data_IF_698032196702
#
_entry.id   IF_698032196702
#
_cell.length_a   1.000
_cell.length_b   1.000
_cell.length_c   1.000
_cell.angle_alpha   90.00
_cell.angle_beta   90.00
_cell.angle_gamma   90.00
#
_symmetry.space_group_name_H-M   'P 1'
#
loop_
_entity.id
_entity.type
_entity.pdbx_description
1 polymer ?
#
# COMPACT_ATOMS: atom_id res chain seq x y z
N UNK A 1 15.01 25.87 -46.39
CA UNK A 1 15.65 24.63 -46.73
C UNK A 1 16.72 24.82 -45.28
N UNK A 2 16.60 24.46 -44.42
CA UNK A 2 17.30 24.76 -43.34
C UNK A 2 18.90 23.44 -43.31
N UNK A 3 19.77 24.04 -44.47
CA UNK A 3 20.88 22.97 -44.21
C UNK A 3 21.49 22.98 -42.82
N UNK A 4 21.28 21.68 -42.06
CA UNK A 4 22.08 21.29 -40.88
C UNK A 4 23.14 22.17 -41.02
N UNK A 5 23.30 22.67 -39.41
CA UNK A 5 24.81 22.54 -38.64
C UNK A 5 25.34 21.16 -39.17
N UNK A 6 26.36 21.22 -40.15
CA UNK A 6 27.31 19.70 -40.16
C UNK A 6 27.48 20.66 -38.91
N UNK A 7 27.33 19.27 -37.46
CA UNK A 7 28.13 19.32 -36.33
C UNK A 7 29.85 19.08 -36.74
N UNK A 8 30.33 20.32 -36.09
CA UNK A 8 31.82 20.30 -36.36
C UNK A 8 32.41 19.06 -35.71
N UNK A 9 33.30 18.29 -35.76
CA UNK A 9 33.47 16.84 -35.30
C UNK A 9 34.10 17.27 -33.85
N UNK A 10 34.81 18.66 -33.86
CA UNK A 10 34.98 19.49 -32.42
C UNK A 10 34.30 19.25 -31.31
N UNK A 11 32.65 19.28 -31.69
CA UNK A 11 31.99 19.01 -30.43
C UNK A 11 31.69 18.14 -29.46
N UNK A 12 32.55 17.01 -29.99
CA UNK A 12 32.15 15.79 -29.23
C UNK A 12 33.17 15.73 -28.62
N UNK A 13 34.24 17.17 -28.02
CA UNK A 13 34.85 17.25 -27.06
C UNK A 13 34.25 18.39 -25.70
N UNK A 14 33.09 18.59 -25.93
CA UNK A 14 32.55 19.44 -25.35
C UNK A 14 31.23 18.56 -24.41
N UNK A 15 30.97 17.69 -24.80
CA UNK A 15 30.12 16.79 -24.25
C UNK A 15 31.09 16.34 -23.14
N UNK A 16 29.79 15.58 -21.93
CA UNK A 16 29.88 15.01 -20.74
C UNK A 16 30.37 13.31 -21.11
N UNK A 17 31.28 12.80 -20.38
CA UNK A 17 32.14 11.66 -20.72
C UNK A 17 30.74 10.26 -20.55
N UNK A 18 30.03 10.45 -19.88
CA UNK A 18 28.92 9.57 -19.76
C UNK A 18 27.78 9.54 -21.14
N UNK A 19 27.81 10.68 -21.68
CA UNK A 19 26.91 11.31 -22.82
C UNK A 19 27.65 11.11 -24.84
N UNK A 20 28.85 10.35 -24.24
CA UNK A 20 29.57 9.64 -25.59
C UNK A 20 28.86 8.64 -26.02
N UNK A 21 29.18 8.93 -27.35
CA UNK A 21 28.41 8.04 -28.20
C UNK A 21 29.69 7.45 -29.24
N UNK A 22 29.37 6.24 -29.86
CA UNK A 22 30.81 5.92 -30.69
C UNK A 22 31.16 6.85 -31.62
N UNK A 23 30.53 7.13 -32.03
CA UNK A 23 30.25 8.70 -33.46
C UNK A 23 31.23 9.29 -32.95
N UNK A 24 30.87 9.84 -31.44
CA UNK A 24 31.78 11.11 -30.80
C UNK A 24 33.17 10.42 -30.77
N UNK A 25 33.37 9.31 -30.48
CA UNK A 25 34.72 8.75 -30.58
C UNK A 25 35.36 8.59 -31.67
N UNK A 26 34.67 8.61 -32.98
CA UNK A 26 35.16 8.50 -34.26
C UNK A 26 35.74 10.01 -34.56
N UNK A 27 34.54 11.09 -34.00
CA UNK A 27 34.96 12.48 -34.26
C UNK A 27 36.29 12.79 -33.75
N UNK A 28 35.98 12.53 -32.79
CA UNK A 28 37.70 12.41 -31.76
C UNK A 28 39.05 12.22 -32.31
N UNK A 29 38.39 10.50 -32.58
CA UNK A 29 39.54 10.34 -33.44
C UNK A 29 39.94 11.16 -34.89
N UNK A 30 38.86 11.75 -35.48
CA UNK A 30 39.45 11.90 -36.67
C UNK A 30 40.18 13.68 -36.26
N UNK A 31 39.90 14.34 -35.37
CA UNK A 31 40.54 15.43 -35.04
C UNK A 31 41.73 15.49 -34.90
N UNK A 32 41.85 14.39 -33.44
CA UNK A 32 43.09 14.14 -33.32
C UNK A 32 44.01 13.60 -34.53
N UNK A 33 43.69 12.64 -35.23
CA UNK A 33 44.15 11.62 -36.00
C UNK A 33 44.98 12.96 -37.37
N UNK A 34 43.97 14.11 -37.41
CA UNK A 34 44.28 15.30 -38.29
C UNK A 34 45.69 15.94 -37.86
N UNK A 35 45.37 16.00 -36.40
CA UNK A 35 46.24 16.77 -35.64
C UNK A 35 48.02 16.43 -35.06
N UNK A 36 47.69 14.90 -35.83
CA UNK A 36 48.59 14.28 -35.25
C UNK A 36 49.02 14.34 -36.66
N UNK A 37 48.57 14.12 -37.74
CA UNK A 37 49.71 14.45 -38.96
C UNK A 37 50.24 15.66 -39.66
N UNK A 38 50.00 17.00 -38.99
CA UNK A 38 50.45 17.91 -38.67
C UNK A 38 51.79 17.68 -37.81
N UNK A 39 52.09 17.55 -37.07
CA UNK A 39 53.08 16.87 -36.29
C UNK A 39 53.83 16.00 -36.71
N UNK A 40 53.51 14.72 -37.61
CA UNK A 40 54.22 13.32 -37.51
C UNK A 40 54.99 14.16 -38.75
N UNK A 41 54.68 14.99 -39.42
CA UNK A 41 55.80 15.95 -40.83
C UNK A 41 56.85 16.06 -40.50
N UNK A 42 57.20 16.42 -38.92
CA UNK A 42 58.44 17.33 -37.88
C UNK A 42 58.90 16.08 -37.98
N UNK A 43 58.62 14.63 -37.72
CA UNK A 43 59.96 13.76 -36.68
C UNK A 43 59.23 12.24 -36.68
N UNK A 44 59.97 11.20 -36.99
CA UNK A 44 59.81 9.74 -37.07
C UNK A 44 59.75 9.15 -35.42
N UNK A 45 59.91 9.95 -34.69
CA UNK A 45 59.62 9.62 -33.08
C UNK A 45 57.87 9.54 -32.66
N UNK A 46 57.30 10.39 -33.02
CA UNK A 46 55.68 10.97 -33.44
C UNK A 46 54.78 9.37 -33.88
N UNK A 47 54.88 8.74 -34.91
CA UNK A 47 54.99 7.20 -35.28
C UNK A 47 54.55 6.29 -34.08
N UNK A 48 55.31 5.60 -33.05
CA UNK A 48 55.01 4.75 -31.78
C UNK A 48 53.89 5.86 -30.78
N UNK A 49 53.71 7.51 -30.84
CA UNK A 49 53.10 8.07 -29.65
C UNK A 49 51.75 7.68 -30.81
N UNK A 50 51.29 7.70 -31.82
CA UNK A 50 50.23 7.96 -32.61
C UNK A 50 49.71 6.08 -32.56
N UNK A 51 50.12 5.10 -33.00
CA UNK A 51 49.96 3.97 -32.32
C UNK A 51 49.10 3.50 -31.11
N UNK A 52 49.85 4.31 -30.44
CA UNK A 52 49.51 4.51 -28.65
C UNK A 52 48.40 5.15 -28.64
N UNK A 53 48.00 6.22 -28.98
CA UNK A 53 46.72 7.09 -29.21
C UNK A 53 45.97 6.17 -30.10
N UNK A 54 45.82 5.70 -30.98
CA UNK A 54 45.02 4.94 -31.74
C UNK A 54 44.75 3.61 -31.06
N UNK A 55 45.28 2.87 -29.96
CA UNK A 55 45.41 2.07 -29.27
C UNK A 55 44.44 2.16 -28.13
N UNK A 56 44.55 4.03 -27.65
CA UNK A 56 43.55 4.01 -26.59
C UNK A 56 42.44 4.33 -26.56
N UNK A 57 41.94 5.03 -28.19
CA UNK A 57 41.06 5.77 -28.74
C UNK A 57 39.88 4.35 -29.12
N UNK A 58 40.88 2.75 -29.56
CA UNK A 58 39.94 1.74 -29.62
C UNK A 58 39.72 1.01 -28.30
N UNK A 59 40.18 1.39 -27.56
CA UNK A 59 39.70 1.23 -25.95
C UNK A 59 38.76 2.26 -25.42
N UNK A 60 38.51 3.61 -25.52
CA UNK A 60 37.61 3.64 -25.59
C UNK A 60 36.35 3.63 -26.20
N UNK A 61 36.78 3.50 -27.39
CA UNK A 61 35.29 2.90 -28.05
C UNK A 61 34.75 2.10 -27.76
N UNK A 62 35.53 1.19 -27.20
CA UNK A 62 34.88 -0.13 -27.09
C UNK A 62 34.07 0.01 -25.29
N UNK A 63 34.67 1.06 -24.55
CA UNK A 63 34.30 1.29 -23.48
C UNK A 63 32.53 2.35 -23.25
N UNK A 64 32.96 2.29 -24.06
CA UNK A 64 31.23 3.96 -24.98
C UNK A 64 30.58 2.91 -25.26
N UNK A 65 31.02 2.34 -25.96
CA UNK A 65 30.10 1.05 -26.81
C UNK A 65 29.26 0.12 -25.69
N UNK A 66 30.18 -0.59 -24.91
CA UNK A 66 29.80 -1.40 -23.97
C UNK A 66 28.43 -0.23 -22.92
N UNK A 67 28.80 0.33 -22.22
CA UNK A 67 28.68 1.41 -21.79
C UNK A 67 26.86 1.64 -22.27
N UNK A 68 26.53 2.04 -23.15
CA UNK A 68 25.98 2.30 -24.13
C UNK A 68 24.91 0.96 -24.06
N UNK A 69 25.13 0.18 -24.37
CA UNK A 69 24.47 -0.95 -24.41
C UNK A 69 24.04 -1.69 -23.18
N UNK A 70 25.03 -1.12 -22.37
CA UNK A 70 24.30 -1.48 -20.61
C UNK A 70 23.45 -0.38 -20.16
N UNK A 71 23.57 0.74 -20.59
CA UNK A 71 22.34 1.48 -20.44
C UNK A 71 21.16 1.19 -20.89
N UNK A 72 21.25 0.95 -21.97
CA UNK A 72 19.65 0.85 -23.32
C UNK A 72 19.09 -0.40 -22.65
N UNK A 73 19.74 -1.89 -22.12
CA UNK A 73 19.36 -2.56 -21.81
C UNK A 73 19.05 -2.53 -20.46
N UNK A 74 19.48 -1.67 -19.33
CA UNK A 74 18.95 -1.64 -18.34
C UNK A 74 17.80 -0.58 -18.14
N UNK A 75 17.87 0.33 -19.05
CA UNK A 75 16.50 1.33 -19.41
C UNK A 75 15.46 0.24 -20.12
N UNK A 76 15.53 -0.54 -20.50
CA UNK A 76 14.36 -1.79 -21.29
C UNK A 76 14.29 -2.67 -20.37
N UNK A 77 15.08 -3.24 -19.18
CA UNK A 77 14.70 -3.64 -18.02
C UNK A 77 13.40 -2.76 -16.97
N UNK A 78 13.64 -1.56 -16.85
CA UNK A 78 12.98 -0.41 -16.49
C UNK A 78 11.89 -0.28 -16.57
N UNK A 79 11.53 -0.08 -17.84
CA UNK A 79 10.77 0.12 -18.66
C UNK A 79 9.44 -1.26 -19.09
N UNK A 80 10.40 -2.47 -19.23
CA UNK A 80 9.46 -3.23 -19.09
C UNK A 80 8.54 -3.60 -17.68
N UNK A 81 9.75 -3.99 -16.55
CA UNK A 81 9.16 -3.82 -15.16
C UNK A 81 8.28 -3.09 -14.85
N UNK A 82 8.35 -1.38 -15.22
CA UNK A 82 7.16 -0.14 -15.18
C UNK A 82 5.89 -0.87 -15.84
N UNK A 83 6.03 -1.52 -17.22
CA UNK A 83 4.98 -1.89 -17.84
C UNK A 83 3.74 -3.00 -17.10
N UNK A 84 5.29 -3.57 -16.84
CA UNK A 84 4.01 -5.07 -15.64
C UNK A 84 3.44 -4.98 -14.82
N UNK A 85 4.50 -3.75 -13.64
CA UNK A 85 3.72 -2.61 -13.11
C UNK A 85 2.33 -1.99 -13.38
N UNK A 86 2.22 -1.38 -13.85
CA UNK A 86 1.34 -0.86 -14.87
C UNK A 86 -0.26 -1.30 -14.99
N UNK A 87 0.81 -2.60 -15.45
CA UNK A 87 -0.34 -3.77 -15.58
C UNK A 87 -1.02 -4.52 -14.51
N UNK A 88 -0.11 -4.70 -13.90
CA UNK A 88 -0.89 -5.74 -12.15
C UNK A 88 -1.40 -4.47 -11.38
N UNK A 89 -1.59 -3.00 -11.39
CA UNK A 89 -2.19 -2.07 -10.93
C UNK A 89 -4.01 -2.02 -11.52
N UNK A 90 -3.48 -2.17 -13.04
CA UNK A 90 -4.89 -1.91 -13.91
C UNK A 90 -5.81 -3.54 -13.23
N UNK A 91 -5.20 -4.56 -13.13
CA UNK A 91 -5.44 -5.96 -12.63
C UNK A 91 -5.82 -5.39 -11.35
N UNK A 92 -5.00 -5.64 -10.78
CA UNK A 92 -5.60 -5.15 -9.31
C UNK A 92 -6.58 -4.01 -8.64
N UNK A 93 -6.81 -3.31 -9.66
CA UNK A 93 -7.94 -2.33 -9.29
C UNK A 93 -9.11 -3.00 -10.10
N UNK A 94 -9.34 -3.63 -10.81
CA UNK A 94 -10.24 -4.44 -11.66
C UNK A 94 -11.13 -5.50 -10.36
N UNK A 95 -9.92 -6.25 -9.21
CA UNK A 95 -10.52 -6.63 -8.31
C UNK A 95 -10.92 -5.85 -7.13
N UNK A 96 -12.21 -6.28 -6.80
CA UNK A 96 -13.23 -5.40 -5.97
C UNK A 96 -12.26 -5.58 -4.64
N UNK A 97 -11.89 -4.87 -4.47
CA UNK A 97 -10.96 -4.73 -2.97
C UNK A 97 -10.21 -3.83 -2.79
N UNK A 98 -8.62 -3.86 -3.67
CA UNK A 98 -7.85 -3.32 -4.26
C UNK A 98 -8.56 -1.50 -4.18
N UNK A 99 -7.54 -0.73 -2.92
CA UNK A 99 -7.57 0.59 -3.11
C UNK A 99 -6.10 1.26 -3.29
N UNK A 100 -5.80 1.60 -4.71
CA UNK A 100 -4.77 2.42 -4.51
C UNK A 100 -4.80 3.72 -4.36
N UNK A 101 -3.52 3.92 -3.33
CA UNK A 101 -3.37 5.22 -2.23
C UNK A 101 -2.30 5.20 -2.58
N UNK A 102 -1.67 6.28 -3.36
CA UNK A 102 -0.67 7.40 -3.61
C UNK A 102 0.73 7.06 -4.16
N UNK A 103 1.72 7.76 -5.28
CA UNK A 103 2.44 7.51 -5.54
C UNK A 103 3.85 6.65 -5.09
N UNK A 104 3.81 5.81 -3.85
CA UNK A 104 4.38 5.00 -3.14
C UNK A 104 4.20 4.15 -2.19
N UNK A 105 2.95 3.48 -2.47
CA UNK A 105 1.94 2.77 -1.57
C UNK A 105 2.45 1.46 -2.56
N UNK A 106 3.01 -0.01 -2.16
CA UNK A 106 3.12 -1.48 -2.86
C UNK A 106 1.48 -1.73 -2.82
N UNK A 107 1.05 -2.56 -3.91
CA UNK A 107 0.06 -2.93 -4.26
C UNK A 107 0.29 -3.87 -2.66
N UNK A 108 -1.06 -3.31 -2.01
CA UNK A 108 -1.52 -3.95 -0.99
C UNK A 108 -2.21 -5.68 -0.95
N UNK A 109 -1.80 -6.57 -1.05
CA UNK A 109 -3.09 -7.64 -1.15
C UNK A 109 -3.57 -7.21 0.11
N UNK A 110 -5.16 -7.01 -0.06
CA UNK A 110 -6.01 -7.00 0.97
C UNK A 110 -6.66 -8.52 1.59
N UNK A 111 -5.99 -9.70 0.64
CA UNK A 111 -6.61 -10.74 1.32
C UNK A 111 -5.40 -11.96 1.68
N UNK A 112 -4.39 -10.94 2.08
CA UNK A 112 -3.19 -12.06 3.08
C UNK A 112 -3.81 -12.18 4.19
N UNK A 113 -4.24 -13.27 5.28
CA UNK A 113 -4.55 -13.94 6.25
C UNK A 113 -3.85 -13.44 6.93
N UNK A 114 -2.45 -13.17 6.90
CA UNK A 114 -1.00 -12.70 8.06
C UNK A 114 -0.62 -11.01 7.93
N UNK A 115 -1.78 -10.38 6.73
CA UNK A 115 -1.63 -9.15 7.14
C UNK A 115 -2.03 -8.51 8.57
N UNK A 116 -1.32 -7.44 9.07
CA UNK A 116 -1.38 -6.74 10.52
C UNK A 116 -2.51 -6.18 9.98
N UNK A 117 -3.97 -6.36 10.77
CA UNK A 117 -5.32 -5.52 10.38
C UNK A 117 -5.23 -4.13 11.64
N UNK A 118 -4.85 -4.32 12.92
CA UNK A 118 -4.59 -3.27 13.73
C UNK A 118 -3.47 -2.74 14.03
N UNK A 119 -3.74 -1.51 14.57
CA UNK A 119 -2.62 -1.15 14.69
C UNK A 119 -2.07 -1.22 16.16
N UNK A 120 -1.08 -0.68 16.38
CA UNK A 120 -0.62 -1.25 18.44
C UNK A 120 -1.44 -0.64 19.23
N UNK A 121 -1.81 0.86 18.36
CA UNK A 121 -3.30 1.28 19.13
C UNK A 121 -4.10 0.94 19.75
N UNK A 122 -4.96 0.19 18.51
CA UNK A 122 -6.33 -0.66 18.85
C UNK A 122 -6.11 -1.20 19.52
N UNK A 123 -4.94 -2.22 19.41
CA UNK A 123 -4.42 -3.36 20.19
C UNK A 123 -4.66 -3.45 22.14
N UNK A 124 -4.10 -1.75 21.99
CA UNK A 124 -3.86 -1.45 23.13
C UNK A 124 -5.28 -1.36 23.85
N UNK A 125 -6.10 -0.61 23.36
CA UNK A 125 -7.62 -0.05 24.17
C UNK A 125 -8.69 -1.41 23.98
N UNK A 126 -8.25 -2.72 22.80
CA UNK A 126 -9.43 -3.63 23.01
C UNK A 126 -8.84 -4.26 24.24
N UNK A 127 -7.36 -4.61 24.64
CA UNK A 127 -6.69 -5.39 26.27
C UNK A 127 -7.18 -4.25 27.31
N UNK A 128 -6.94 -3.45 26.97
CA UNK A 128 -7.38 -2.55 27.83
C UNK A 128 -9.03 -2.39 28.78
N UNK A 129 -9.83 -2.40 27.39
CA UNK A 129 -11.08 -2.46 27.85
C UNK A 129 -11.79 -4.24 28.37
N UNK A 130 -11.06 -5.27 27.72
CA UNK A 130 -10.95 -6.41 28.34
C UNK A 130 -10.43 -6.85 29.68
N UNK A 131 -9.58 -6.31 30.14
CA UNK A 131 -9.29 -5.72 31.13
C UNK A 131 -9.87 -5.61 32.75
N UNK A 132 -10.75 -4.40 32.17
CA UNK A 132 -11.91 -3.46 32.52
C UNK A 132 -13.28 -4.29 32.82
N UNK A 133 -13.47 -5.10 31.58
CA UNK A 133 -14.75 -6.09 31.94
C UNK A 133 -14.56 -6.55 32.67
N UNK A 134 -13.28 -7.77 32.52
CA UNK A 134 -13.06 -8.31 33.37
C UNK A 134 -13.01 -8.23 34.80
N UNK A 135 -12.68 -6.90 35.24
CA UNK A 135 -12.65 -6.50 36.41
C UNK A 135 -13.98 -6.21 37.18
N UNK A 136 -14.70 -5.83 36.18
CA UNK A 136 -16.38 -5.66 36.37
C UNK A 136 -17.46 -6.70 36.96
N UNK A 137 -17.03 -7.65 36.33
CA UNK A 137 -17.28 -9.00 35.97
C UNK A 137 -16.85 -9.68 37.47
N UNK A 138 -15.55 -9.90 38.05
CA UNK A 138 -15.23 -9.92 39.14
C UNK A 138 -16.27 -9.42 40.35
N UNK A 139 -16.31 -8.44 40.27
CA UNK A 139 -16.94 -7.31 41.59
C UNK A 139 -18.30 -7.92 41.18
N UNK A 140 -19.21 -7.62 39.96
CA UNK A 140 -20.47 -8.22 39.95
C UNK A 140 -20.77 -10.03 40.56
N UNK A 141 -19.65 -10.39 40.20
CA UNK A 141 -19.46 -12.30 40.29
C UNK A 141 -19.18 -12.32 42.12
N UNK A 142 -18.60 -11.31 42.84
CA UNK A 142 -18.29 -11.54 44.24
C UNK A 142 -19.60 -10.45 45.33
N UNK A 143 -20.43 -9.49 44.46
CA UNK A 143 -21.64 -9.29 44.79
C UNK A 143 -22.87 -10.27 44.77
N UNK A 144 -22.66 -11.44 43.70
CA UNK A 144 -23.98 -11.99 43.61
C UNK A 144 -23.22 -13.48 44.50
N UNK A 145 -22.22 -13.32 44.89
CA UNK A 145 -21.63 -14.51 46.11
C UNK A 145 -22.52 -14.19 47.46
N UNK A 146 -22.21 -12.61 47.40
CA UNK A 146 -22.55 -11.93 49.00
C UNK A 146 -24.15 -12.35 49.41
N UNK A 147 -25.18 -11.73 47.78
CA UNK A 147 -26.37 -11.99 48.19
C UNK A 147 -26.80 -13.54 48.19
N UNK A 148 -26.05 -14.25 47.66
CA UNK A 148 -26.26 -16.28 48.19
C UNK A 148 -26.02 -16.48 49.25
N UNK A 149 -24.58 -15.75 49.64
CA UNK A 149 -24.51 -15.80 51.25
C UNK A 149 -25.13 -15.75 52.37
N UNK A 150 -26.30 -14.54 52.18
CA UNK A 150 -26.88 -13.90 52.81
C UNK A 150 -26.67 -13.02 54.23
N UNK A 151 -25.59 -12.30 52.95
CA UNK A 151 -25.11 -11.80 54.24
C UNK A 151 -24.95 -9.88 54.05
N UNK A 152 -26.09 -9.66 52.96
CA UNK A 152 -26.56 -8.39 52.71
C UNK A 152 -27.96 -8.32 53.13
N UNK A 153 -28.68 -7.47 53.74
CA UNK A 153 -30.26 -7.40 53.80
C UNK A 153 -31.11 -7.16 52.48
N UNK A 154 -31.92 -8.75 52.34
CA UNK A 154 -32.62 -8.88 51.30
C UNK A 154 -33.55 -7.39 51.00
N UNK A 155 -33.76 -6.66 50.35
CA UNK A 155 -34.46 -5.62 50.27
C UNK A 155 -36.00 -6.22 50.31
N UNK A 156 -36.66 -5.92 51.56
CA UNK A 156 -37.99 -6.45 51.50
C UNK A 156 -39.07 -6.38 50.16
N UNK A 157 -39.74 -7.70 49.98
CA UNK A 157 -40.65 -7.58 49.32
C UNK A 157 -41.84 -7.10 49.52
N UNK A 158 -42.43 -5.84 48.98
CA UNK A 158 -44.17 -5.32 49.61
C UNK A 158 -44.71 -6.80 49.17
N UNK A 159 -44.58 -7.58 50.13
CA UNK A 159 -46.19 -8.24 50.10
C UNK A 159 -47.46 -7.48 50.05
N UNK A 160 -48.02 -7.94 48.75
CA UNK A 160 -49.52 -7.83 48.83
C UNK A 160 -49.76 -8.98 48.70
N UNK A 161 -50.31 -9.88 49.43
CA UNK A 161 -51.29 -11.24 49.52
C UNK A 161 -52.48 -10.95 49.35
N UNK A 162 -53.27 -10.79 48.39
CA UNK A 162 -54.63 -11.12 48.18
C UNK A 162 -55.39 -11.90 47.52
N UNK A 163 -55.63 -13.18 48.28
CA UNK A 163 -56.76 -14.07 47.96
C UNK A 163 -58.01 -13.72 48.57
N UNK A 164 -59.08 -13.76 47.93
CA UNK A 164 -59.82 -14.87 48.44
C UNK A 164 -61.28 -15.40 47.13
N UNK A 165 -60.93 -16.79 46.44
CA UNK A 165 -62.05 -17.71 46.10
C UNK A 165 -62.93 -16.87 44.88
N UNK A 166 -63.39 -18.04 44.51
CA UNK A 166 -64.25 -17.74 42.78
C UNK A 166 -65.91 -18.08 42.52
N UNK A 167 -66.24 -17.68 41.65
CA UNK A 167 -67.50 -18.88 41.09
C UNK A 167 -66.83 -18.48 39.77
N UNK A 168 -67.86 -19.24 39.25
CA UNK A 168 -68.28 -19.97 37.96
C UNK A 168 -67.11 -20.99 37.10
N UNK A 169 -67.12 -22.30 37.44
CA UNK A 169 -67.40 -23.46 36.50
C UNK A 169 -68.55 -23.40 35.87
N UNK A 170 -68.89 -23.28 34.32
CA UNK A 170 -70.21 -24.09 33.75
C UNK A 170 -70.07 -24.31 32.64
N UNK A 171 -69.39 -25.35 31.92
CA UNK A 171 -69.34 -26.27 30.80
C UNK A 171 -69.03 -25.34 29.41
N UNK A 172 -67.97 -25.82 28.56
CA UNK A 172 -68.02 -26.52 27.38
C UNK A 172 -68.91 -26.92 26.63
N UNK A 173 -69.42 -26.52 25.41
CA UNK A 173 -69.24 -27.08 24.16
C UNK A 173 -69.21 -26.54 23.12
N UNK A 174 -68.83 -26.66 22.02
CA UNK A 174 -68.63 -26.73 20.69
C UNK A 174 -68.19 -25.18 19.79
N UNK A 175 -66.86 -25.90 19.66
CA UNK A 175 -67.20 -25.73 17.30
C UNK A 175 -67.46 -24.01 17.04
N UNK A 176 -66.51 -23.66 16.76
CA UNK A 176 -66.28 -23.78 15.20
C UNK A 176 -64.98 -22.37 14.82
N UNK A 177 -64.20 -22.92 13.92
CA UNK A 177 -62.62 -21.77 13.50
C UNK A 177 -63.10 -20.12 13.13
N UNK A 178 -62.61 -19.81 13.47
CA UNK A 178 -60.96 -18.90 12.60
C UNK A 178 -60.53 -17.95 12.65
N UNK A 179 -58.86 -18.59 12.68
CA UNK A 179 -57.96 -17.92 12.74
C UNK A 179 -57.88 -16.59 11.16
N UNK A 180 -57.31 -15.28 10.81
CA UNK A 180 -55.79 -14.74 11.91
C UNK A 180 -56.20 -13.35 11.69
N UNK A 181 -55.73 -12.33 12.47
CA UNK A 181 -54.33 -11.95 12.28
C UNK A 181 -53.83 -11.14 11.55
N UNK A 182 -53.57 -9.27 12.11
CA UNK A 182 -52.84 -8.78 11.59
C UNK A 182 -52.80 -7.76 12.72
N UNK A 183 -51.30 -7.92 13.33
CA UNK A 183 -50.05 -6.69 12.71
C UNK A 183 -49.70 -5.27 13.44
N UNK A 184 -48.94 -4.97 14.25
CA UNK A 184 -48.29 -3.98 14.23
C UNK A 184 -48.36 -3.71 15.86
N UNK A 185 -47.66 -3.27 16.70
CA UNK A 185 -46.30 -2.58 16.72
C UNK A 185 -46.18 -0.98 16.80
N UNK A 186 -45.74 -0.68 17.94
CA UNK A 186 -45.06 0.19 18.14
C UNK A 186 -45.44 1.92 18.58
N UNK A 187 -44.47 2.37 19.60
CA UNK A 187 -44.01 3.16 20.27
C UNK A 187 -44.84 4.64 20.97
N UNK A 188 -44.72 4.80 22.23
CA UNK A 188 -44.20 5.92 22.80
C UNK A 188 -43.30 5.79 23.31
N UNK A 189 -42.34 6.88 22.84
CA UNK A 189 -41.49 7.44 23.71
C UNK A 189 -41.34 9.10 23.17
N UNK A 190 -41.55 10.00 23.67
CA UNK A 190 -40.52 11.30 23.90
C UNK A 190 -39.94 11.28 24.29
N UNK A 191 -38.46 11.52 24.28
CA UNK A 191 -37.90 13.04 24.49
C UNK A 191 -37.51 13.48 25.64
N UNK A 192 -36.42 13.61 25.99
CA UNK A 192 -35.97 15.40 26.73
C UNK A 192 -35.26 15.37 28.05
N UNK A 193 -34.29 15.31 28.12
CA UNK A 193 -33.24 16.28 29.01
C UNK A 193 -33.33 16.22 30.57
N UNK A 194 -32.10 16.03 31.15
CA UNK A 194 -30.98 16.55 31.12
C UNK A 194 -30.24 17.15 32.79
N UNK A 195 -28.97 16.66 32.55
CA UNK A 195 -27.73 17.58 33.65
C UNK A 195 -28.60 17.38 35.05
N UNK A 196 -28.19 17.10 36.10
CA UNK A 196 -26.69 17.63 36.78
C UNK A 196 -25.77 17.01 37.11
#
# INVERSE_FOLDING_TARGET
MEFGEESSPARAFEKDAFELTVEDVYDISYVIGRDLLKISSTGEEVSDLQFRIVRVLEMFETLVNKYNLSLEELKMERDNLKSELDRIIKEGSSRPGAQTSGPNQLVVDLTDPNRPRFTMQELKEVLQERNQLKAQLMVAQEELQLYKSGILPQAEPAMVEVSPSPPWQVETPAATEHRPAMINDTKEEKTTIGKL
#
